data_IF_947743955884
#
_entry.id   IF_947743955884
#
_cell.length_a   1.000
_cell.length_b   1.000
_cell.length_c   1.000
_cell.angle_alpha   90.00
_cell.angle_beta   90.00
_cell.angle_gamma   90.00
#
_symmetry.space_group_name_H-M   'P 1'
#
loop_
_entity.id
_entity.type
_entity.pdbx_description
1 polymer ?
#
# COMPACT_ATOMS: atom_id res chain seq x y z
N UNK A 1 28.21 -53.82 -64.90
CA UNK A 1 26.90 -53.74 -64.53
C UNK A 1 26.54 -54.10 -63.27
N UNK A 2 25.81 -53.62 -62.38
CA UNK A 2 25.12 -53.97 -61.44
C UNK A 2 25.28 -55.48 -60.29
N UNK A 3 25.82 -55.35 -59.90
CA UNK A 3 24.63 -55.69 -58.40
C UNK A 3 25.56 -55.20 -56.86
N UNK A 4 25.00 -55.04 -55.95
CA UNK A 4 24.85 -53.91 -54.88
C UNK A 4 24.47 -54.53 -53.85
N UNK A 5 24.83 -54.57 -52.28
CA UNK A 5 24.01 -54.49 -50.97
C UNK A 5 24.83 -55.97 -50.39
N UNK A 6 25.56 -55.82 -49.32
CA UNK A 6 25.25 -55.01 -47.87
C UNK A 6 25.43 -55.36 -46.74
N UNK A 7 26.47 -54.96 -46.22
CA UNK A 7 27.07 -54.86 -44.30
C UNK A 7 27.61 -53.81 -43.73
N UNK A 8 27.29 -53.12 -43.81
CA UNK A 8 27.35 -51.99 -42.36
C UNK A 8 26.98 -50.67 -41.56
N UNK A 9 25.25 -52.23 -41.35
CA UNK A 9 24.19 -51.15 -39.88
C UNK A 9 24.75 -51.33 -38.83
N UNK A 10 26.06 -51.02 -38.37
CA UNK A 10 26.81 -51.54 -36.84
C UNK A 10 27.35 -50.38 -35.95
N UNK A 11 27.00 -48.56 -36.66
CA UNK A 11 28.11 -47.54 -36.30
C UNK A 11 26.99 -46.66 -36.38
N UNK A 12 25.92 -46.91 -35.80
CA UNK A 12 25.20 -45.45 -35.64
C UNK A 12 24.22 -45.21 -33.53
N UNK A 13 24.80 -46.22 -33.27
CA UNK A 13 24.29 -46.68 -31.51
C UNK A 13 24.82 -46.17 -30.51
N UNK A 14 26.14 -45.50 -30.50
CA UNK A 14 26.62 -45.03 -29.53
C UNK A 14 26.84 -43.72 -29.53
N UNK A 15 26.54 -42.63 -29.93
CA UNK A 15 26.68 -41.35 -30.06
C UNK A 15 25.29 -40.58 -29.75
N UNK A 16 24.59 -40.92 -28.96
CA UNK A 16 23.72 -40.06 -27.97
C UNK A 16 23.19 -40.68 -26.53
N UNK A 17 24.71 -40.84 -25.75
CA UNK A 17 24.90 -41.13 -24.84
C UNK A 17 25.06 -39.69 -23.95
N UNK A 18 25.75 -38.69 -24.83
CA UNK A 18 26.36 -37.71 -23.89
C UNK A 18 26.06 -36.45 -24.21
N UNK A 19 24.90 -36.17 -24.50
CA UNK A 19 23.80 -34.96 -24.25
C UNK A 19 22.42 -34.93 -23.31
N UNK A 20 22.65 -35.52 -22.54
CA UNK A 20 21.65 -35.33 -21.43
C UNK A 20 21.99 -34.99 -19.91
N UNK A 21 23.05 -34.13 -19.60
CA UNK A 21 23.69 -33.97 -18.42
C UNK A 21 23.98 -32.55 -18.40
N UNK A 22 23.34 -31.53 -19.73
CA UNK A 22 23.59 -30.07 -19.50
C UNK A 22 21.99 -29.24 -19.31
N UNK A 23 21.28 -28.74 -18.55
CA UNK A 23 20.76 -27.87 -18.19
C UNK A 23 19.38 -28.34 -16.87
N UNK A 24 18.54 -27.99 -15.73
CA UNK A 24 19.62 -26.62 -15.51
C UNK A 24 19.21 -27.05 -13.71
N UNK A 25 20.17 -27.41 -12.49
CA UNK A 25 19.90 -26.75 -11.28
C UNK A 25 19.51 -25.00 -10.55
N UNK A 26 18.56 -24.76 -11.00
CA UNK A 26 18.54 -23.52 -10.58
C UNK A 26 16.73 -23.55 -10.46
N UNK A 27 15.94 -23.74 -9.62
CA UNK A 27 14.45 -23.88 -9.29
C UNK A 27 14.61 -24.83 -8.08
N UNK A 28 14.96 -25.72 -7.54
CA UNK A 28 14.77 -26.31 -6.41
C UNK A 28 15.28 -26.23 -5.07
N UNK A 29 14.76 -24.47 -4.98
CA UNK A 29 14.86 -23.88 -3.83
C UNK A 29 13.66 -23.23 -2.93
N UNK A 30 12.74 -23.14 -3.55
CA UNK A 30 11.53 -22.29 -3.04
C UNK A 30 10.66 -22.90 -2.28
N UNK A 31 10.16 -23.86 -2.67
CA UNK A 31 9.50 -24.85 -2.06
C UNK A 31 10.39 -25.42 -0.56
N UNK A 32 11.13 -25.78 -0.47
CA UNK A 32 11.70 -26.18 1.03
C UNK A 32 11.84 -25.95 2.38
N UNK A 33 11.06 -24.32 2.00
CA UNK A 33 10.98 -23.17 3.07
C UNK A 33 9.51 -23.88 3.80
N UNK A 34 8.57 -24.66 3.37
CA UNK A 34 7.80 -24.82 3.71
C UNK A 34 7.66 -25.89 4.36
N UNK A 35 8.95 -26.81 5.02
CA UNK A 35 9.10 -28.08 5.22
C UNK A 35 9.77 -28.24 6.58
N UNK A 36 10.63 -27.40 7.17
CA UNK A 36 11.09 -26.94 8.66
C UNK A 36 10.74 -26.22 9.35
N UNK A 37 9.93 -26.19 9.84
CA UNK A 37 9.50 -24.69 10.76
C UNK A 37 10.61 -24.88 12.35
N UNK A 38 10.88 -26.11 12.68
CA UNK A 38 12.11 -25.99 13.64
C UNK A 38 13.82 -25.52 12.82
N UNK A 39 13.53 -25.54 12.12
CA UNK A 39 14.89 -24.54 11.22
C UNK A 39 14.92 -23.15 11.03
N UNK A 40 13.52 -23.02 10.64
CA UNK A 40 13.02 -20.94 10.27
C UNK A 40 13.09 -20.53 11.78
N UNK A 41 12.25 -21.30 12.45
CA UNK A 41 12.32 -20.54 14.15
C UNK A 41 13.41 -20.74 15.21
N UNK A 42 14.80 -21.64 14.85
CA UNK A 42 15.86 -21.43 15.38
C UNK A 42 16.60 -20.20 15.05
N UNK A 43 16.93 -19.27 16.25
CA UNK A 43 17.33 -18.08 16.11
C UNK A 43 19.07 -18.09 15.18
N UNK A 44 19.58 -19.25 15.33
CA UNK A 44 20.84 -19.32 15.54
C UNK A 44 21.22 -19.74 14.15
N UNK A 45 20.51 -19.89 12.89
CA UNK A 45 20.37 -20.40 11.57
C UNK A 45 20.46 -19.35 10.94
N UNK A 46 21.96 -18.70 10.96
CA UNK A 46 22.30 -17.39 10.02
C UNK A 46 22.14 -17.43 8.94
N UNK A 47 22.62 -18.50 8.19
CA UNK A 47 22.37 -18.34 6.69
C UNK A 47 20.99 -18.59 5.88
N UNK A 48 19.95 -19.35 6.48
CA UNK A 48 18.80 -19.20 5.93
C UNK A 48 18.32 -18.06 6.49
N UNK A 49 18.13 -17.24 7.18
CA UNK A 49 17.53 -15.99 7.68
C UNK A 49 18.55 -15.03 6.63
N UNK A 50 19.47 -15.02 6.16
CA UNK A 50 20.24 -14.01 5.40
C UNK A 50 19.63 -14.47 3.90
N UNK A 51 19.40 -15.68 3.37
CA UNK A 51 18.72 -15.75 2.10
C UNK A 51 17.25 -15.33 2.07
N UNK A 52 16.79 -15.64 3.31
CA UNK A 52 15.05 -15.01 3.33
C UNK A 52 15.28 -13.45 3.24
N UNK A 53 15.99 -12.89 3.76
CA UNK A 53 16.30 -11.15 3.92
C UNK A 53 16.45 -10.36 2.48
N UNK A 54 17.62 -11.23 1.50
CA UNK A 54 18.38 -11.15 0.34
C UNK A 54 16.81 -11.08 -0.54
N UNK A 55 16.10 -12.24 -0.52
CA UNK A 55 14.78 -11.97 -1.03
C UNK A 55 13.53 -10.96 -0.51
N UNK A 56 13.34 -11.08 0.52
CA UNK A 56 12.75 -10.04 1.30
C UNK A 56 13.18 -7.92 0.79
N UNK A 57 14.26 -8.01 0.84
CA UNK A 57 14.65 -6.69 -0.01
C UNK A 57 14.46 -6.22 -1.34
N UNK A 58 14.31 -7.66 -2.20
CA UNK A 58 14.05 -7.12 -3.47
C UNK A 58 12.52 -6.56 -3.69
N UNK A 59 11.78 -7.52 -2.94
CA UNK A 59 10.16 -7.37 -2.91
C UNK A 59 9.45 -6.17 -2.20
N UNK A 60 10.53 -5.72 -0.88
CA UNK A 60 9.58 -4.68 0.21
C UNK A 60 9.21 -3.70 -0.44
N UNK A 61 10.73 -2.90 -1.25
CA UNK A 61 10.55 -1.95 -2.29
C UNK A 61 9.91 -1.66 -3.09
N UNK A 62 9.10 -2.67 -3.77
CA UNK A 62 7.92 -3.32 -4.99
C UNK A 62 6.51 -2.89 -4.51
N UNK A 63 6.29 -3.54 -3.09
CA UNK A 63 5.15 -3.43 -2.60
C UNK A 63 5.06 -2.66 -1.43
N UNK A 64 5.59 -1.53 -0.93
CA UNK A 64 5.58 -0.13 -0.37
C UNK A 64 5.27 0.65 -1.20
N UNK A 65 6.06 0.88 -2.04
CA UNK A 65 5.47 1.71 -3.37
C UNK A 65 4.24 1.63 -4.21
N UNK A 66 3.81 0.28 -4.04
CA UNK A 66 2.07 -0.28 -4.43
C UNK A 66 1.12 0.48 -3.50
N UNK A 67 1.38 0.86 -2.40
CA UNK A 67 0.72 0.88 -1.29
C UNK A 67 0.62 2.59 -0.99
N UNK A 68 -0.75 3.24 -0.36
CA UNK A 68 -0.59 3.75 0.46
C UNK A 68 -0.68 4.08 1.96
N UNK A 69 -0.23 4.50 2.76
CA UNK A 69 -0.53 4.40 4.26
C UNK A 69 -1.60 5.18 4.61
N UNK A 70 -2.62 5.24 5.14
CA UNK A 70 -3.51 5.98 6.13
C UNK A 70 -2.91 6.26 6.89
N UNK A 71 -3.44 7.53 7.14
CA UNK A 71 -2.41 8.62 8.41
C UNK A 71 -3.68 8.53 9.96
N UNK A 72 -3.15 7.95 10.78
CA UNK A 72 -4.75 8.38 12.19
C UNK A 72 -3.45 8.70 13.57
N UNK A 73 -4.98 9.72 14.33
CA UNK A 73 -4.15 10.31 14.74
C UNK A 73 -4.01 8.98 16.17
N UNK A 74 -5.38 7.99 16.48
CA UNK A 74 -5.09 6.95 17.16
C UNK A 74 -5.55 5.33 16.46
N UNK A 75 -4.38 4.87 15.90
CA UNK A 75 -4.42 3.48 14.92
C UNK A 75 -5.44 2.74 15.03
N UNK A 76 -5.95 2.31 16.25
CA UNK A 76 -6.82 1.22 16.29
C UNK A 76 -8.59 1.80 16.21
N UNK A 77 -8.61 3.01 16.70
CA UNK A 77 -10.34 3.43 16.27
C UNK A 77 -10.66 4.64 15.87
N UNK A 78 -9.62 5.17 15.58
CA UNK A 78 -9.92 6.69 14.81
C UNK A 78 -9.57 6.03 12.64
N UNK A 79 -10.98 6.86 12.06
CA UNK A 79 -10.42 7.06 10.33
C UNK A 79 -9.21 7.64 10.28
N UNK A 80 -8.81 6.98 9.01
CA UNK A 80 -7.51 7.65 8.09
C UNK A 80 -8.25 9.60 7.37
N UNK A 81 -7.18 10.60 8.58
CA UNK A 81 -7.54 11.68 8.40
C UNK A 81 -6.35 11.77 7.14
N UNK A 82 -5.56 11.20 5.85
CA UNK A 82 -4.75 11.33 5.59
C UNK A 82 -4.06 10.19 5.24
N UNK A 83 -3.15 10.87 4.18
CA UNK A 83 -2.66 9.67 3.57
C UNK A 83 -1.09 9.73 3.51
N UNK A 84 -0.06 8.51 3.15
CA UNK A 84 1.33 8.99 2.42
C UNK A 84 1.52 8.03 1.50
N UNK A 85 1.99 8.57 0.65
CA UNK A 85 2.13 7.69 -0.16
C UNK A 85 3.94 7.61 -0.74
N UNK A 86 4.68 6.53 -0.19
CA UNK A 86 5.94 6.33 -0.87
C UNK A 86 5.95 6.22 -2.52
N UNK A 87 6.96 7.07 -2.44
CA UNK A 87 7.38 7.30 -4.02
C UNK A 87 8.96 6.83 -4.31
N UNK A 88 9.82 6.76 -3.33
CA UNK A 88 11.00 6.40 -3.45
C UNK A 88 11.08 5.19 -1.92
N UNK A 89 11.96 4.29 -2.40
CA UNK A 89 11.89 2.88 -1.41
C UNK A 89 13.44 2.70 -1.47
N UNK A 90 14.93 2.40 -0.69
CA UNK A 90 15.90 1.99 -0.72
C UNK A 90 16.16 1.08 0.64
N UNK A 91 16.71 0.07 0.50
CA UNK A 91 16.71 -1.33 1.08
C UNK A 91 18.42 -1.12 1.03
N UNK A 92 18.99 -1.56 2.33
CA UNK A 92 20.39 -1.54 2.62
C UNK A 92 20.56 -2.24 3.87
N UNK A 93 21.29 -3.65 3.31
CA UNK A 93 21.94 -4.95 5.35
C UNK A 93 22.65 -4.25 5.64
N UNK A 94 22.81 -4.01 6.97
CA UNK A 94 23.83 -3.62 7.88
C UNK A 94 24.98 -4.21 7.88
N UNK A 95 25.92 -3.99 8.58
CA UNK A 95 27.14 -5.16 8.76
C UNK A 95 26.52 -5.94 10.02
N UNK A 96 25.93 -5.33 11.15
CA UNK A 96 24.91 -5.94 12.06
C UNK A 96 24.40 -7.29 11.53
N UNK A 97 24.21 -6.97 10.46
CA UNK A 97 22.47 -8.25 9.72
C UNK A 97 21.46 -7.36 9.51
N UNK A 98 21.33 -6.46 10.35
CA UNK A 98 20.03 -5.53 10.26
C UNK A 98 19.24 -4.69 8.85
N UNK A 99 18.34 -4.39 8.64
CA UNK A 99 17.98 -4.15 7.46
C UNK A 99 17.57 -2.53 7.99
N UNK A 100 18.18 -1.61 7.14
CA UNK A 100 17.89 -0.44 7.15
C UNK A 100 17.27 -0.06 5.69
N UNK A 101 15.91 0.41 5.90
CA UNK A 101 15.22 0.73 5.22
C UNK A 101 15.30 2.39 5.09
N UNK A 102 15.03 3.04 3.60
CA UNK A 102 14.90 4.25 3.81
C UNK A 102 14.01 4.33 2.58
N UNK A 103 12.54 5.30 3.40
CA UNK A 103 11.79 5.35 2.80
C UNK A 103 11.41 6.98 2.29
N UNK A 104 10.94 7.31 0.94
CA UNK A 104 10.83 8.76 0.84
C UNK A 104 9.39 8.94 -0.07
N UNK A 105 8.39 10.24 0.16
CA UNK A 105 7.54 9.61 -0.27
C UNK A 105 6.37 11.59 0.14
N UNK A 106 5.41 11.64 -0.45
CA UNK A 106 4.45 12.84 -0.15
C UNK A 106 3.82 12.12 0.58
N UNK A 107 2.61 13.14 0.85
CA UNK A 107 1.62 12.77 1.90
C UNK A 107 0.69 14.25 2.02
N UNK A 108 -0.87 13.65 2.62
CA UNK A 108 -1.66 15.18 3.30
C UNK A 108 -2.07 14.68 4.52
N UNK A 109 -2.23 15.38 5.19
CA UNK A 109 -3.31 14.88 6.48
C UNK A 109 -4.14 16.32 6.65
N UNK A 110 -5.39 16.21 7.18
CA UNK A 110 -6.26 16.86 7.40
C UNK A 110 -6.35 16.71 9.17
N UNK A 111 -6.29 18.22 9.64
CA UNK A 111 -6.39 18.77 11.07
C UNK A 111 -7.48 19.62 11.18
N UNK A 112 -8.17 20.12 12.35
CA UNK A 112 -9.09 21.34 12.33
C UNK A 112 -8.18 22.68 12.67
N UNK A 113 -7.15 22.46 12.74
CA UNK A 113 -6.33 23.77 13.03
C UNK A 113 -5.51 23.89 11.51
N UNK A 114 -5.08 23.40 11.04
CA UNK A 114 -4.86 23.61 9.51
C UNK A 114 -5.66 22.50 8.49
N UNK A 115 -6.80 22.63 8.26
CA UNK A 115 -7.40 21.76 7.45
C UNK A 115 -6.14 20.87 6.59
N UNK A 116 -6.41 20.55 5.35
CA UNK A 116 -5.41 20.19 4.61
C UNK A 116 -3.71 20.65 4.67
N UNK A 117 -3.13 19.84 5.24
CA UNK A 117 -1.76 19.81 5.28
C UNK A 117 -1.38 19.19 4.54
N UNK A 118 -0.60 19.25 3.01
CA UNK A 118 0.56 18.78 2.61
C UNK A 118 1.54 18.92 2.96
N UNK A 119 2.73 17.28 2.75
CA UNK A 119 3.78 17.46 3.05
C UNK A 119 4.76 16.49 2.03
N UNK A 120 6.14 16.56 2.11
CA UNK A 120 6.82 15.68 1.82
C UNK A 120 7.96 14.98 2.91
N UNK A 121 7.94 13.94 3.10
CA UNK A 121 8.60 13.31 3.81
C UNK A 121 9.61 11.99 4.02
N UNK A 122 10.40 12.21 4.54
CA UNK A 122 11.40 10.72 4.21
C UNK A 122 11.71 10.23 5.58
N UNK A 123 11.87 9.08 5.96
CA UNK A 123 12.82 8.54 6.92
C UNK A 123 13.39 7.02 6.67
N UNK A 124 14.65 7.23 7.30
CA UNK A 124 15.61 5.98 7.80
C UNK A 124 15.28 4.98 8.76
N UNK A 125 14.95 4.05 8.86
CA UNK A 125 14.31 3.28 9.54
C UNK A 125 15.08 1.37 9.75
N UNK A 126 16.12 1.51 10.83
CA UNK A 126 16.86 0.32 11.34
C UNK A 126 15.84 -0.56 11.73
N UNK A 127 15.38 -1.62 10.84
CA UNK A 127 14.82 -2.57 11.25
C UNK A 127 15.37 -4.32 11.76
N UNK A 128 15.17 -4.34 12.95
CA UNK A 128 15.41 -6.06 13.36
C UNK A 128 14.33 -7.14 13.09
N UNK A 129 14.85 -8.15 12.11
CA UNK A 129 14.04 -9.17 11.86
C UNK A 129 13.92 -10.02 12.78
N UNK A 130 12.49 -10.76 12.38
CA UNK A 130 12.23 -11.95 13.11
C UNK A 130 10.94 -13.02 12.39
N UNK A 131 11.34 -14.42 12.32
CA UNK A 131 10.91 -14.84 11.85
C UNK A 131 10.18 -16.02 12.37
N UNK A 132 8.48 -16.10 12.21
CA UNK A 132 7.91 -16.87 13.06
C UNK A 132 7.32 -17.82 12.04
N UNK A 133 7.63 -19.37 12.19
CA UNK A 133 6.53 -19.98 10.80
C UNK A 133 5.32 -20.77 11.84
N UNK A 134 4.09 -20.56 11.65
CA UNK A 134 3.05 -20.93 12.02
C UNK A 134 1.67 -22.33 11.19
N UNK A 135 1.89 -23.43 11.56
CA UNK A 135 1.52 -23.99 10.21
C UNK A 135 1.90 -23.81 8.65
N UNK A 136 1.59 -24.03 7.90
CA UNK A 136 2.20 -23.41 6.94
C UNK A 136 2.08 -21.88 6.47
N UNK A 137 2.05 -20.86 7.33
CA UNK A 137 2.02 -19.80 7.24
C UNK A 137 3.39 -19.57 7.68
N UNK A 138 4.32 -18.04 6.92
CA UNK A 138 5.65 -18.13 7.43
C UNK A 138 5.64 -16.26 7.62
N UNK A 139 5.34 -16.01 8.71
CA UNK A 139 5.49 -14.56 9.42
C UNK A 139 6.56 -14.05 9.67
N UNK A 140 7.17 -12.83 8.73
CA UNK A 140 7.91 -12.08 8.99
C UNK A 140 8.06 -10.73 9.67
N UNK A 141 8.49 -10.84 10.98
CA UNK A 141 8.28 -9.21 11.65
C UNK A 141 9.28 -8.33 11.44
N UNK A 142 9.05 -7.31 10.85
CA UNK A 142 10.23 -5.87 11.04
C UNK A 142 9.86 -5.05 12.44
N UNK A 143 10.59 -5.32 13.01
CA UNK A 143 10.36 -4.23 14.15
C UNK A 143 11.00 -3.74 14.09
N UNK A 144 10.82 -1.83 14.63
CA UNK A 144 11.53 -0.82 13.95
C UNK A 144 12.92 -1.03 15.46
N UNK A 145 13.98 -1.13 15.34
CA UNK A 145 15.00 -0.73 16.36
C UNK A 145 15.35 0.74 16.64
N UNK A 146 15.28 0.83 15.68
CA UNK A 146 16.15 2.53 15.88
C UNK A 146 15.24 3.46 14.47
N UNK A 147 15.34 4.77 15.01
CA UNK A 147 14.95 5.35 13.19
C UNK A 147 15.98 6.20 13.46
N UNK A 148 17.01 6.43 12.76
CA UNK A 148 18.26 7.35 12.43
C UNK A 148 17.76 8.59 11.75
N UNK A 149 16.76 8.39 10.99
CA UNK A 149 16.59 10.01 10.47
C UNK A 149 15.08 10.09 9.89
N UNK A 150 14.44 11.65 10.65
CA UNK A 150 13.35 11.56 9.94
C UNK A 150 13.12 12.93 8.97
N UNK A 151 12.69 13.32 7.88
CA UNK A 151 12.85 14.65 7.38
C UNK A 151 11.26 14.80 7.10
N UNK A 152 10.80 15.98 7.46
CA UNK A 152 9.43 16.40 7.08
C UNK A 152 9.12 17.92 6.73
N UNK A 153 8.40 18.01 5.68
CA UNK A 153 8.70 19.24 4.85
C UNK A 153 7.29 19.66 4.64
N UNK A 154 6.81 20.37 5.53
CA UNK A 154 5.50 20.98 5.06
C UNK A 154 5.74 21.67 3.91
N UNK A 155 4.51 21.25 2.84
CA UNK A 155 4.29 22.09 1.62
C UNK A 155 3.23 23.02 0.93
N UNK A 156 2.31 22.46 2.02
CA UNK A 156 0.78 23.17 1.57
C UNK A 156 0.24 23.10 3.08
N UNK A 157 -0.07 24.44 3.73
CA UNK A 157 -1.09 24.33 4.41
C UNK A 157 -2.37 25.43 3.89
N UNK A 158 -3.91 24.91 3.99
CA UNK A 158 -4.54 25.52 3.42
C UNK A 158 -5.44 26.22 4.16
N UNK A 159 -4.99 26.54 5.29
CA UNK A 159 -5.71 27.55 6.10
C UNK A 159 -4.47 27.66 6.77
N UNK A 160 -3.64 28.53 6.45
CA UNK A 160 -2.31 29.35 7.50
C UNK A 160 -3.03 29.55 8.43
N UNK A 161 -3.49 29.37 9.56
CA UNK A 161 -4.32 30.21 10.92
C UNK A 161 -3.06 31.32 11.24
N UNK A 162 -3.90 31.94 11.21
CA UNK A 162 -3.47 33.87 11.51
C UNK A 162 -2.79 33.27 13.24
N UNK A 163 -3.78 32.43 13.80
CA UNK A 163 -3.33 31.81 15.74
C UNK A 163 -1.47 31.75 15.05
N UNK A 164 -0.79 32.58 15.70
CA UNK A 164 0.33 32.04 16.98
C UNK A 164 -0.71 31.60 17.85
N UNK A 165 0.02 30.47 17.69
CA UNK A 165 -0.42 29.20 18.92
C UNK A 165 0.08 29.88 19.66
N UNK A 166 -0.11 30.45 21.10
CA UNK A 166 1.30 31.22 21.77
C UNK A 166 2.30 31.74 22.00
N UNK A 167 2.36 32.28 20.22
CA UNK A 167 2.86 33.24 19.71
C UNK A 167 4.00 33.10 18.61
N UNK A 168 3.32 31.75 18.32
CA UNK A 168 4.25 30.56 17.25
C UNK A 168 3.41 30.75 15.87
N UNK A 169 4.15 30.49 14.59
CA UNK A 169 3.90 30.50 13.44
C UNK A 169 3.41 29.40 13.04
N UNK A 170 2.37 28.70 12.37
CA UNK A 170 2.39 27.68 11.70
C UNK A 170 1.95 28.20 10.33
N UNK A 171 2.94 28.77 10.00
CA UNK A 171 3.49 29.01 8.09
C UNK A 171 3.81 27.60 7.90
N UNK A 172 3.71 27.58 6.16
CA UNK A 172 4.45 26.19 5.57
C UNK A 172 5.92 26.44 6.00
N UNK A 173 6.65 25.54 6.42
CA UNK A 173 7.89 25.02 6.54
C UNK A 173 8.53 25.56 7.79
N UNK A 174 7.55 26.31 8.80
CA UNK A 174 7.96 26.49 9.92
C UNK A 174 8.19 24.74 11.03
N UNK A 175 9.35 25.38 12.18
CA UNK A 175 9.64 24.36 12.80
C UNK A 175 8.64 23.38 13.47
N UNK A 176 7.70 24.10 14.20
CA UNK A 176 6.19 23.58 14.44
C UNK A 176 5.62 22.69 13.66
N UNK A 177 4.92 22.81 12.18
CA UNK A 177 4.60 22.09 11.68
C UNK A 177 5.31 20.79 11.14
N UNK A 178 6.51 21.24 11.11
CA UNK A 178 7.50 19.94 10.67
C UNK A 178 7.95 19.31 12.13
N UNK A 179 8.39 19.42 13.34
CA UNK A 179 7.84 18.55 14.84
C UNK A 179 6.87 17.57 15.14
N UNK A 180 5.16 18.22 14.87
CA UNK A 180 4.19 17.69 15.16
C UNK A 180 3.54 16.44 13.78
N UNK A 181 4.07 16.88 12.75
CA UNK A 181 4.45 16.25 10.91
C UNK A 181 5.69 14.91 11.50
N UNK A 182 6.51 15.07 12.08
CA UNK A 182 7.67 14.33 12.46
C UNK A 182 7.33 13.26 13.40
N UNK A 183 6.33 13.72 14.46
CA UNK A 183 5.32 13.25 15.49
C UNK A 183 4.48 12.06 15.10
N UNK A 184 3.88 12.61 14.21
CA UNK A 184 2.65 11.95 13.14
C UNK A 184 3.57 10.78 12.39
N UNK A 185 4.35 10.63 11.60
CA UNK A 185 5.10 10.12 10.82
C UNK A 185 6.32 9.00 11.33
N UNK A 186 6.46 9.61 12.51
CA UNK A 186 7.56 8.51 13.54
C UNK A 186 6.70 7.46 13.85
N UNK A 187 4.75 7.65 14.54
CA UNK A 187 4.32 6.71 14.93
C UNK A 187 3.42 5.92 14.13
N UNK A 188 3.24 6.23 13.01
CA UNK A 188 2.87 5.60 11.84
C UNK A 188 3.93 4.20 11.43
N UNK A 189 5.54 4.89 11.40
CA UNK A 189 6.66 4.17 11.24
C UNK A 189 6.91 3.14 12.39
N UNK A 190 7.07 3.87 13.29
CA UNK A 190 7.07 2.52 14.53
C UNK A 190 6.22 2.07 14.85
N UNK A 191 5.51 1.41 14.34
CA UNK A 191 4.68 0.20 14.13
C UNK A 191 5.16 -0.91 13.42
N UNK A 192 6.14 -0.55 12.77
CA UNK A 192 6.82 -1.53 11.76
C UNK A 192 5.69 -2.03 10.73
N UNK A 193 6.48 -3.39 10.13
CA UNK A 193 5.44 -3.94 9.28
C UNK A 193 6.02 -5.55 9.53
N UNK A 194 4.71 -6.34 8.96
CA UNK A 194 4.19 -7.87 8.83
C UNK A 194 4.03 -8.05 7.43
N UNK A 195 5.34 -9.05 7.17
CA UNK A 195 4.91 -9.54 5.98
C UNK A 195 4.30 -11.00 6.62
N UNK A 196 2.94 -11.53 5.91
CA UNK A 196 2.83 -12.76 5.58
C UNK A 196 3.10 -13.35 4.57
N UNK A 197 3.06 -14.76 4.83
CA UNK A 197 3.38 -15.48 3.47
C UNK A 197 2.74 -16.90 3.61
N UNK A 198 1.03 -16.96 3.02
CA UNK A 198 0.57 -18.01 2.69
C UNK A 198 1.27 -19.40 2.24
N UNK A 199 0.16 -20.65 2.39
CA UNK A 199 1.27 -22.22 1.81
C UNK A 199 0.83 -21.62 0.30
N UNK A 200 -0.26 -21.07 0.06
CA UNK A 200 -0.52 -20.91 -1.76
C UNK A 200 0.33 -19.85 -2.14
N UNK A 201 1.79 -19.34 -1.61
CA UNK A 201 2.41 -18.46 -2.41
C UNK A 201 1.89 -17.33 -2.23
N UNK A 202 0.54 -16.87 -1.75
CA UNK A 202 -0.14 -15.45 -1.12
C UNK A 202 1.14 -14.60 -0.63
N UNK A 203 1.43 -13.40 -0.83
CA UNK A 203 2.32 -12.71 0.14
C UNK A 203 1.52 -11.40 0.31
N UNK A 204 0.74 -11.22 1.79
CA UNK A 204 0.23 -9.82 2.17
C UNK A 204 1.28 -9.44 2.91
N UNK A 205 1.67 -8.04 2.84
CA UNK A 205 1.91 -7.24 3.41
C UNK A 205 1.13 -6.65 4.02
N UNK A 206 1.52 -5.95 5.38
CA UNK A 206 0.84 -5.46 6.48
C UNK A 206 1.73 -4.33 7.01
N UNK A 207 1.43 -2.96 7.48
CA UNK A 207 1.55 -1.95 8.16
C UNK A 207 1.49 -2.15 9.49
N UNK A 208 2.36 -2.14 10.41
CA UNK A 208 2.43 -2.41 11.70
C UNK A 208 2.94 -3.87 12.25
N UNK A 209 3.18 -4.33 13.28
CA UNK A 209 3.47 -5.60 13.85
C UNK A 209 1.93 -5.94 14.16
N UNK A 210 1.78 -7.21 13.22
CA UNK A 210 0.61 -8.07 13.39
C UNK A 210 0.56 -9.43 14.27
N UNK A 211 -0.20 -9.21 15.58
CA UNK A 211 0.33 -10.22 16.50
C UNK A 211 -0.33 -11.44 15.59
N UNK A 212 -0.12 -12.56 16.31
CA UNK A 212 -0.22 -14.07 15.85
C UNK A 212 -1.62 -13.98 16.16
N UNK A 213 -2.34 -14.03 15.35
CA UNK A 213 -4.11 -14.76 15.23
C UNK A 213 -4.68 -13.66 15.63
N UNK A 214 -4.23 -12.34 16.16
CA UNK A 214 -4.71 -10.55 16.13
C UNK A 214 -4.57 -10.47 14.25
N UNK A 215 -6.33 -9.84 14.26
CA UNK A 215 -6.53 -9.53 12.69
C UNK A 215 -6.89 -7.79 13.05
N UNK A 216 -6.12 -6.73 12.42
CA UNK A 216 -6.72 -5.28 12.30
C UNK A 216 -8.45 -5.46 12.45
N UNK A 217 -8.76 -4.23 12.83
CA UNK A 217 -10.22 -4.26 12.83
C UNK A 217 -10.04 -3.35 11.52
N UNK A 218 -10.82 -4.12 10.99
CA UNK A 218 -11.59 -4.06 9.19
C UNK A 218 -13.06 -4.03 9.43
N UNK A 219 -13.70 -2.66 8.82
CA UNK A 219 -14.90 -2.14 8.19
C UNK A 219 -15.83 -2.87 7.76
N UNK A 220 -15.42 -4.05 7.18
CA UNK A 220 -16.07 -4.84 6.27
C UNK A 220 -15.63 -6.67 6.75
N UNK A 221 -16.36 -7.51 7.31
CA UNK A 221 -16.12 -8.77 7.24
C UNK A 221 -15.56 -9.41 6.10
N UNK A 222 -14.78 -10.09 6.00
CA UNK A 222 -13.83 -11.00 4.52
C UNK A 222 -14.48 -12.18 5.51
N UNK A 223 -15.81 -12.25 4.24
CA UNK A 223 -16.54 -13.48 3.97
C UNK A 223 -15.62 -14.63 3.00
N UNK A 224 -16.56 -15.84 3.21
CA UNK A 224 -15.73 -16.70 2.16
C UNK A 224 -15.75 -16.05 0.59
N UNK A 225 -15.29 -14.93 0.16
CA UNK A 225 -15.01 -14.38 -1.04
C UNK A 225 -13.88 -14.77 -1.53
N UNK A 226 -13.36 -15.10 -2.50
CA UNK A 226 -12.38 -15.60 -3.76
C UNK A 226 -11.76 -14.42 -3.98
N UNK A 227 -12.16 -12.91 -3.78
CA UNK A 227 -11.72 -11.90 -4.29
C UNK A 227 -10.79 -11.12 -3.18
N UNK A 228 -9.50 -11.09 -3.62
CA UNK A 228 -8.23 -10.20 -2.97
C UNK A 228 -8.80 -9.42 -2.04
N UNK A 229 -9.01 -8.91 -1.35
CA UNK A 229 -9.07 -7.35 -0.47
C UNK A 229 -7.59 -6.71 -1.00
N UNK A 230 -7.69 -5.50 -1.79
CA UNK A 230 -7.17 -4.35 -1.95
C UNK A 230 -6.87 -3.29 -0.81
N UNK A 231 -7.96 -3.29 -0.43
CA UNK A 231 -7.89 -2.11 0.47
C UNK A 231 -9.47 -2.10 1.85
N UNK A 232 -9.35 -1.45 3.02
CA UNK A 232 -10.45 -1.91 4.38
C UNK A 232 -10.26 -0.92 5.37
N UNK A 233 -10.76 0.10 4.72
CA UNK A 233 -10.31 1.27 6.17
C UNK A 233 -11.67 2.48 6.06
N UNK A 234 -11.54 2.64 6.82
CA UNK A 234 -12.06 3.93 7.27
C UNK A 234 -11.25 5.52 7.16
N UNK A 235 -12.00 6.23 6.31
CA UNK A 235 -11.30 7.88 6.19
C UNK A 235 -12.35 8.57 6.65
N UNK A 236 -11.85 9.86 7.23
CA UNK A 236 -12.77 10.89 7.55
C UNK A 236 -12.66 11.96 6.32
N UNK A 237 -13.22 12.62 5.79
CA UNK A 237 -13.55 13.52 4.22
C UNK A 237 -14.02 14.79 4.69
N UNK A 238 -13.59 15.85 5.35
CA UNK A 238 -14.23 17.01 5.35
C UNK A 238 -14.65 17.66 4.06
N UNK A 239 -15.41 18.90 4.33
CA UNK A 239 -15.95 19.37 3.05
C UNK A 239 -14.91 20.49 1.71
N UNK A 240 -15.06 20.25 1.15
CA UNK A 240 -13.77 20.47 0.01
C UNK A 240 -12.38 19.49 0.40
N UNK A 241 -12.79 18.14 0.53
CA UNK A 241 -11.13 17.44 0.74
C UNK A 241 -11.51 16.23 -0.17
N UNK A 242 -10.53 15.41 0.01
CA UNK A 242 -10.57 14.24 -1.41
C UNK A 242 -10.02 13.24 -0.68
N UNK A 243 -9.87 12.01 -0.51
CA UNK A 243 -8.86 10.67 -0.02
C UNK A 243 -8.85 10.16 -1.41
N UNK A 244 -7.36 9.81 -1.60
CA UNK A 244 -6.66 8.79 -2.75
C UNK A 244 -6.28 7.69 -2.30
N UNK A 245 -7.37 6.52 -2.23
CA UNK A 245 -7.29 5.09 -1.74
C UNK A 245 -6.29 4.46 -3.09
N UNK A 246 -4.99 4.16 -2.49
CA UNK A 246 -4.17 3.23 -3.51
C UNK A 246 -2.83 3.34 -3.80
N UNK A 247 -2.14 3.30 -4.61
CA UNK A 247 -2.60 2.42 -6.28
C UNK A 247 -2.80 1.48 -5.77
N UNK A 248 -4.11 0.80 -6.16
CA UNK A 248 -4.81 -0.08 -6.59
C UNK A 248 -3.74 -1.40 -7.59
N UNK A 249 -3.63 -2.65 -7.24
CA UNK A 249 -3.24 -2.89 -8.73
C UNK A 249 -3.67 -4.18 -8.89
N UNK A 250 -4.54 -3.86 -10.63
CA UNK A 250 -5.04 -5.12 -11.32
C UNK A 250 -4.59 -5.69 -12.01
N UNK A 251 -3.78 -7.06 -11.77
CA UNK A 251 -3.07 -8.13 -12.04
C UNK A 251 -3.26 -8.50 -13.93
N UNK A 252 -4.71 -9.19 -13.53
CA UNK A 252 -5.46 -9.90 -14.42
C UNK A 252 -5.78 -9.24 -15.76
N UNK A 253 -6.28 -9.70 -17.31
CA UNK A 253 -7.45 -9.39 -17.57
C UNK A 253 -8.64 -10.02 -17.17
N UNK A 254 -9.25 -9.01 -17.91
CA UNK A 254 -11.28 -9.70 -17.45
C UNK A 254 -11.16 -9.90 -15.60
N UNK A 255 -10.39 -9.04 -14.86
CA UNK A 255 -10.46 -8.34 -13.43
C UNK A 255 -11.17 -7.60 -13.14
N UNK A 256 -12.24 -7.52 -12.10
CA UNK A 256 -12.81 -6.74 -12.03
C UNK A 256 -12.41 -5.80 -10.46
N UNK A 257 -12.95 -4.42 -9.73
CA UNK A 257 -12.69 -4.33 -8.65
C UNK A 257 -14.24 -4.59 -8.22
N UNK A 258 -14.63 -5.24 -6.96
CA UNK A 258 -15.53 -5.08 -6.35
C UNK A 258 -15.88 -3.61 -5.01
N UNK A 259 -16.31 -2.97 -4.98
CA UNK A 259 -16.05 -2.07 -3.94
C UNK A 259 -17.33 -1.68 -3.69
N UNK A 260 -17.44 -1.25 -1.92
CA UNK A 260 -18.38 -1.57 -1.17
C UNK A 260 -18.18 0.07 -0.11
N UNK A 261 -18.52 0.80 -0.03
CA UNK A 261 -18.66 2.02 0.55
C UNK A 261 -20.00 2.34 1.49
N UNK A 262 -19.93 2.84 2.26
CA UNK A 262 -21.17 2.85 3.44
C UNK A 262 -20.13 4.66 3.61
N UNK A 263 -21.39 5.59 3.80
CA UNK A 263 -21.05 7.13 3.81
C UNK A 263 -21.64 7.39 5.52
N UNK A 264 -21.51 7.93 6.14
CA UNK A 264 -22.12 8.96 7.46
C UNK A 264 -21.74 9.91 7.59
N UNK A 265 -22.31 10.89 8.10
CA UNK A 265 -21.84 12.20 8.30
C UNK A 265 -22.47 13.58 7.25
N UNK A 266 -21.84 12.74 6.29
CA UNK A 266 -22.41 14.05 5.17
C UNK A 266 -23.76 13.57 4.32
N UNK A 267 -23.96 14.39 3.25
CA UNK A 267 -25.41 14.14 2.67
C UNK A 267 -25.19 13.08 1.55
N UNK A 268 -24.16 13.11 0.77
CA UNK A 268 -23.32 11.74 0.14
C UNK A 268 -21.63 12.04 -0.08
N UNK A 269 -21.07 11.51 -0.88
CA UNK A 269 -19.63 11.39 -0.95
C UNK A 269 -19.59 10.86 -2.49
N UNK A 270 -18.82 11.30 -3.57
CA UNK A 270 -18.58 10.54 -4.94
C UNK A 270 -17.66 10.13 -4.96
N UNK A 271 -17.28 9.07 -5.24
CA UNK A 271 -16.73 7.57 -5.83
C UNK A 271 -16.07 7.94 -6.90
N UNK A 272 -15.04 7.89 -7.35
CA UNK A 272 -14.30 7.77 -8.47
C UNK A 272 -13.35 6.78 -8.80
N UNK A 273 -13.00 6.22 -9.98
CA UNK A 273 -12.08 5.50 -10.32
C UNK A 273 -11.04 5.79 -11.45
N UNK A 274 -9.75 6.29 -11.37
CA UNK A 274 -9.02 7.11 -12.14
C UNK A 274 -7.84 6.05 -12.04
N UNK A 275 -7.56 6.34 -13.31
CA UNK A 275 -5.71 5.57 -13.68
C UNK A 275 -4.81 6.41 -13.13
N UNK A 276 -3.91 5.38 -12.75
CA UNK A 276 -2.55 6.02 -12.06
C UNK A 276 -2.05 7.27 -13.02
N UNK A 277 -1.42 6.86 -13.77
CA UNK A 277 -0.86 7.75 -15.41
C UNK A 277 -1.44 9.11 -14.78
N UNK A 278 -2.77 9.63 -15.12
CA UNK A 278 -3.61 10.54 -15.18
C UNK A 278 -3.69 11.15 -13.48
N UNK A 279 -3.67 10.54 -12.67
CA UNK A 279 -4.34 10.30 -10.96
C UNK A 279 -3.07 10.67 -10.21
N UNK A 280 -1.99 10.79 -10.19
CA UNK A 280 -0.27 10.83 -10.02
C UNK A 280 -0.16 12.48 -9.86
N UNK A 281 -0.33 13.12 -10.67
CA UNK A 281 0.03 14.71 -11.03
C UNK A 281 -1.47 15.57 -10.42
N UNK A 282 -2.36 14.54 -10.42
CA UNK A 282 -3.37 15.50 -9.60
C UNK A 282 -3.29 15.49 -8.13
N UNK A 283 -3.36 13.92 -7.52
CA UNK A 283 -2.69 13.86 -6.53
C UNK A 283 -1.85 15.02 -6.34
N UNK A 284 -0.76 14.72 -6.62
CA UNK A 284 0.48 15.64 -6.54
C UNK A 284 -0.03 17.13 -6.50
N UNK A 285 -0.99 18.01 -7.31
CA UNK A 285 -1.58 18.79 -6.88
C UNK A 285 -1.98 19.27 -6.01
N UNK A 286 -3.33 18.05 -5.66
CA UNK A 286 -3.63 18.10 -4.29
C UNK A 286 -2.95 18.24 -3.20
N UNK A 287 -1.63 17.67 -2.85
CA UNK A 287 -0.59 17.90 -1.65
C UNK A 287 -0.18 19.02 -1.99
N UNK A 288 -0.34 19.69 -2.81
CA UNK A 288 0.90 21.03 -3.00
C UNK A 288 -0.06 22.48 -3.38
N UNK A 289 -1.31 22.58 -3.77
CA UNK A 289 -2.08 23.85 -4.02
C UNK A 289 -3.33 23.47 -3.37
N UNK A 290 -4.14 24.56 -2.19
CA UNK A 290 -4.93 24.85 -1.57
C UNK A 290 -6.43 24.75 -2.60
N UNK A 291 -6.23 25.00 -3.73
CA UNK A 291 -7.30 24.87 -4.57
C UNK A 291 -7.54 23.50 -5.06
N UNK A 292 -9.00 22.83 -5.40
CA UNK A 292 -9.16 21.76 -5.74
C UNK A 292 -9.51 21.68 -7.21
N UNK A 293 -9.31 20.83 -8.35
CA UNK A 293 -9.28 20.89 -9.41
C UNK A 293 -9.83 19.32 -9.63
N UNK A 294 -10.92 19.75 -11.27
CA UNK A 294 -11.59 18.60 -11.78
C UNK A 294 -10.12 17.47 -11.86
N UNK A 295 -11.19 16.56 -12.22
CA UNK A 295 -9.91 15.10 -12.44
C UNK A 295 -9.39 15.41 -13.95
N UNK A 296 -8.46 15.03 -14.65
CA UNK A 296 -7.83 15.63 -15.18
C UNK A 296 -7.95 14.36 -16.93
N UNK A 297 -8.74 13.50 -16.32
CA UNK A 297 -9.47 12.44 -17.76
C UNK A 297 -11.14 12.46 -16.81
N UNK A 298 -11.80 11.92 -17.81
CA UNK A 298 -13.06 11.36 -17.64
C UNK A 298 -12.50 9.96 -16.46
N UNK A 299 -13.23 9.83 -14.84
CA UNK A 299 -12.82 9.04 -14.59
C UNK A 299 -14.06 7.69 -15.28
N UNK A 300 -12.97 6.68 -14.80
CA UNK A 300 -13.76 5.29 -15.86
C UNK A 300 -15.06 5.00 -14.49
N UNK A 301 -15.10 5.27 -13.75
CA UNK A 301 -16.75 4.93 -12.39
C UNK A 301 -16.32 6.70 -11.56
N UNK A 302 -17.68 7.77 -11.61
CA UNK A 302 -18.18 8.62 -10.99
C UNK A 302 -19.82 8.29 -10.70
N UNK A 303 -20.00 8.08 -9.40
CA UNK A 303 -20.86 7.96 -8.62
C UNK A 303 -21.29 8.58 -7.02
N UNK A 304 -22.24 9.01 -7.11
CA UNK A 304 -22.89 9.67 -5.91
C UNK A 304 -23.05 8.78 -4.70
N UNK A 305 -22.33 8.36 -4.11
CA UNK A 305 -22.77 7.48 -2.73
C UNK A 305 -23.69 8.23 -1.69
N UNK A 306 -24.63 8.35 -1.47
CA UNK A 306 -25.67 8.85 -0.31
C UNK A 306 -25.69 8.53 1.29
N UNK A 307 -25.48 9.00 2.05
CA UNK A 307 -25.35 8.69 3.24
C UNK A 307 -26.18 7.51 3.85
N UNK A 308 -26.38 6.74 4.58
CA UNK A 308 -27.54 5.60 5.99
C UNK A 308 -27.49 4.11 4.18
N UNK A 309 -27.24 4.52 3.23
CA UNK A 309 -27.23 3.09 2.92
C UNK A 309 -25.67 2.37 2.21
N UNK A 310 -25.69 0.63 1.98
CA UNK A 310 -24.32 0.72 1.77
C UNK A 310 -24.41 0.10 -0.06
N UNK A 311 -23.06 1.09 -0.18
CA UNK A 311 -23.75 1.09 -1.82
C UNK A 311 -22.40 -0.10 -2.53
N UNK A 312 -22.86 -0.86 -3.35
CA UNK A 312 -21.80 -1.91 -4.14
C UNK A 312 -21.94 -1.46 -5.14
N UNK A 313 -20.63 -1.84 -5.94
CA UNK A 313 -20.28 -1.91 -7.25
C UNK A 313 -19.29 -2.63 -7.76
N UNK A 314 -19.30 -2.82 -9.21
CA UNK A 314 -18.18 -3.94 -9.85
C UNK A 314 -17.87 -3.33 -11.02
N UNK A 315 -16.62 -3.16 -11.18
CA UNK A 315 -15.96 -2.31 -11.95
C UNK A 315 -14.84 -3.11 -12.86
N UNK A 316 -15.37 -3.65 -14.11
CA UNK A 316 -14.22 -4.46 -14.93
C UNK A 316 -13.30 -3.10 -15.36
N UNK A 317 -11.82 -3.55 -15.33
CA UNK A 317 -10.56 -2.98 -15.27
C UNK A 317 -9.69 -3.91 -16.18
N UNK A 318 -8.79 -2.89 -17.18
CA UNK A 318 -8.03 -3.49 -17.64
C UNK A 318 -6.27 -3.54 -16.79
N UNK A 319 -5.87 -4.28 -16.99
CA UNK A 319 -4.65 -4.46 -16.30
C UNK A 319 -4.03 -3.14 -16.15
N UNK A 320 -3.63 -2.72 -14.88
CA UNK A 320 -3.23 -1.82 -14.94
C UNK A 320 -3.23 -0.83 -13.19
N UNK A 321 -2.37 0.34 -12.32
CA UNK A 321 -3.09 0.63 -11.65
C UNK A 321 -4.13 1.94 -11.15
N UNK A 322 -4.68 1.89 -10.70
CA UNK A 322 -5.74 2.49 -10.10
C UNK A 322 -5.81 2.93 -8.81
N UNK A 323 -6.24 4.57 -8.79
CA UNK A 323 -6.99 5.37 -7.38
C UNK A 323 -8.45 5.05 -7.21
N UNK A 324 -8.90 4.71 -6.21
CA UNK A 324 -10.29 5.11 -6.16
C UNK A 324 -9.85 6.14 -5.07
N UNK A 325 -10.81 7.08 -5.69
CA UNK A 325 -11.16 9.04 -5.09
C UNK A 325 -11.83 8.93 -4.43
N UNK A 326 -12.10 8.84 -3.17
CA UNK A 326 -13.55 9.31 -2.60
C UNK A 326 -13.84 11.26 -2.10
N UNK A 327 -14.29 12.00 -2.81
CA UNK A 327 -14.64 13.09 -3.18
C UNK A 327 -15.56 13.55 -2.58
N UNK A 328 -15.37 14.79 -1.46
CA UNK A 328 -16.48 15.67 -1.07
C UNK A 328 -16.01 17.28 -1.13
N UNK A 329 -15.76 17.07 -2.67
CA UNK A 329 -15.50 18.50 -3.27
C UNK A 329 -16.62 19.25 -4.13
N UNK A 330 -16.65 20.23 -4.70
CA UNK A 330 -17.44 20.82 -5.25
C UNK A 330 -16.55 20.49 -6.92
N UNK A 331 -15.73 20.22 -7.15
CA UNK A 331 -14.80 20.04 -8.39
C UNK A 331 -14.93 18.50 -9.01
N UNK A 332 -14.81 17.34 -8.11
CA UNK A 332 -14.43 16.57 -9.35
C UNK A 332 -15.69 15.51 -9.66
N UNK A 333 -16.72 15.31 -8.49
CA UNK A 333 -17.69 14.70 -9.05
C UNK A 333 -19.03 15.34 -9.53
N UNK A 334 -20.23 15.06 -9.39
CA UNK A 334 -21.14 15.06 -9.58
C UNK A 334 -22.62 16.06 -8.49
N UNK A 335 -21.76 15.50 -7.15
CA UNK A 335 -22.25 16.23 -5.88
C UNK A 335 -21.55 17.37 -5.46
N UNK A 336 -22.34 18.44 -5.47
CA UNK A 336 -21.92 19.87 -4.50
C UNK A 336 -22.25 19.87 -2.72
N UNK A 337 -21.04 19.70 -2.09
CA UNK A 337 -21.14 19.64 -0.53
C UNK A 337 -22.01 20.61 -0.14
N UNK A 338 -22.58 20.65 0.59
CA UNK A 338 -23.44 22.25 0.97
C UNK A 338 -22.54 22.82 1.49
N UNK A 339 -22.85 24.23 0.81
CA UNK A 339 -22.45 25.54 0.92
C UNK A 339 -22.37 26.29 2.07
N UNK A 340 -23.23 25.95 2.81
CA UNK A 340 -23.16 26.68 4.38
C UNK A 340 -21.89 26.87 4.98
N UNK A 341 -22.18 28.36 5.18
CA UNK A 341 -20.54 28.36 6.06
C UNK A 341 -20.73 28.16 6.86
N UNK A 342 -19.42 27.28 7.89
CA UNK A 342 -18.99 26.64 8.95
C UNK A 342 -20.03 25.29 8.93
N UNK A 343 -20.35 24.57 8.52
CA UNK A 343 -20.57 23.26 8.40
C UNK A 343 -19.80 22.27 7.71
N UNK A 344 -18.67 22.28 8.43
CA UNK A 344 -17.64 21.61 8.26
C UNK A 344 -17.83 19.94 8.73
N UNK A 345 -19.00 19.29 8.71
CA UNK A 345 -19.51 17.95 8.99
C UNK A 345 -18.67 17.20 8.22
N UNK A 346 -17.93 16.30 8.61
CA UNK A 346 -16.68 15.12 8.20
C UNK A 346 -17.51 14.33 7.14
N UNK A 347 -17.66 13.66 6.50
CA UNK A 347 -18.09 12.67 6.05
C UNK A 347 -17.16 11.53 6.39
N UNK A 348 -17.84 10.68 7.23
CA UNK A 348 -17.31 9.46 7.60
C UNK A 348 -17.23 8.11 6.30
N UNK A 349 -16.23 7.86 5.47
CA UNK A 349 -16.51 6.81 4.41
C UNK A 349 -15.72 5.33 5.00
N UNK A 350 -16.82 4.70 5.36
CA UNK A 350 -16.05 2.78 5.44
C UNK A 350 -16.44 2.25 4.16
N UNK A 351 -15.05 1.84 3.41
CA UNK A 351 -14.86 1.24 2.43
C UNK A 351 -14.24 -0.02 2.57
N UNK A 352 -14.80 -1.05 1.54
CA UNK A 352 -13.84 -2.03 1.06
C UNK A 352 -13.45 -1.87 -0.48
N UNK A 353 -12.43 -2.28 -0.74
CA UNK A 353 -11.86 -2.74 -2.22
C UNK A 353 -11.47 -4.36 -2.47
N UNK A 354 -11.93 -4.73 -3.37
CA UNK A 354 -11.57 -6.23 -3.51
C UNK A 354 -11.66 -6.73 -4.94
N UNK A 355 -10.24 -7.20 -5.45
CA UNK A 355 -10.01 -7.63 -6.50
C UNK A 355 -10.47 -9.14 -6.71
N UNK A 356 -10.84 -9.90 -8.02
CA UNK A 356 -11.54 -10.41 -8.36
C UNK A 356 -11.76 -10.70 -10.01
N UNK A 357 -12.15 -12.05 -10.55
CA UNK A 357 -13.04 -12.38 -11.84
C UNK A 357 -14.33 -11.30 -12.42
N UNK A 358 -13.98 -10.61 -13.42
CA UNK A 358 -14.73 -9.58 -13.40
C UNK A 358 -16.20 -11.02 -13.89
N UNK A 359 -17.58 -10.23 -13.64
CA UNK A 359 -18.63 -11.46 -14.03
C UNK A 359 -19.23 -11.72 -15.18
#
# INVERSE_FOLDING_TARGET
MLRTMNASRAARALLLLFFLLGLPAASCGQSALGLMPGVVNNTGNLSLRRAVLAWAQQQICSEVQKSSVPLRLHPEDDPAMGRFFPNSCQTQQLQNGNLQVTLGGYGYAWTNLTRRLGFEASATVEYEQDFLMDGGAMYVYFRQRSTTATTFNTRLIEKPATLAVGGFSLSPGSAMANSFGAQLLSSEIARGFTVVRESDSTVSFGLGLIEKGVRPPTPYERGDSKRRILANESSEIHQEQRDYVGPLEVTGNGQALGITVHVDGAASVDVLIVPRGPADPWLQGYTTQAATTPPPTPPLLAESVPAGAIWRRTVALPRGYYYLVLDNTSTAGPTAPSGHAHDDRAALVRYAVQLGDAP
#
